data_IF_351133704183
#
_entry.id   IF_351133704183
#
_cell.length_a   1.000
_cell.length_b   1.000
_cell.length_c   1.000
_cell.angle_alpha   90.00
_cell.angle_beta   90.00
_cell.angle_gamma   90.00
#
_symmetry.space_group_name_H-M   'P 1'
#
loop_
_entity.id
_entity.type
_entity.pdbx_description
1 polymer ?
#
# COMPACT_ATOMS: atom_id res chain seq x y z
N UNK A 1 -18.70 -1.34 -18.10
CA UNK A 1 -17.77 -1.75 -17.71
C UNK A 1 -17.19 -1.41 -16.20
N UNK A 2 -16.61 -2.45 -15.40
CA UNK A 2 -16.49 -2.07 -14.15
C UNK A 2 -14.76 -1.53 -13.76
N UNK A 3 -14.29 -0.67 -13.20
CA UNK A 3 -13.16 -0.50 -13.26
C UNK A 3 -12.17 -0.20 -12.36
N UNK A 4 -11.03 0.14 -12.23
CA UNK A 4 -9.84 -0.49 -11.11
C UNK A 4 -9.35 1.55 -11.38
N UNK A 5 -8.97 1.93 -9.93
CA UNK A 5 -8.09 3.05 -9.52
C UNK A 5 -7.36 2.51 -9.15
N UNK A 6 -5.95 3.03 -9.73
CA UNK A 6 -4.82 3.05 -8.74
C UNK A 6 -4.38 4.61 -8.05
N UNK A 7 -4.80 4.43 -6.48
CA UNK A 7 -4.33 5.85 -6.07
C UNK A 7 -3.04 6.10 -5.47
N UNK A 8 -2.07 6.80 -5.67
CA UNK A 8 -0.70 6.84 -5.37
C UNK A 8 -0.05 5.97 -6.61
N UNK A 9 -1.08 6.19 -7.91
CA UNK A 9 0.13 5.23 -8.85
C UNK A 9 1.66 5.91 -9.86
N UNK A 10 2.53 6.79 -8.97
CA UNK A 10 3.18 7.43 -9.33
C UNK A 10 4.50 7.24 -8.78
N UNK A 11 4.21 6.27 -7.79
CA UNK A 11 5.06 5.58 -6.93
C UNK A 11 5.47 4.71 -7.18
N UNK A 12 6.57 4.03 -6.28
CA UNK A 12 7.15 2.55 -7.05
C UNK A 12 6.26 1.46 -6.56
N UNK A 13 5.34 0.95 -5.85
CA UNK A 13 4.65 0.17 -6.24
C UNK A 13 3.73 0.29 -7.49
N UNK A 14 2.58 1.76 -7.34
CA UNK A 14 2.04 1.93 -8.26
C UNK A 14 2.46 1.84 -9.32
N UNK A 15 3.63 2.11 -9.96
CA UNK A 15 3.95 2.73 -11.82
C UNK A 15 3.89 1.00 -12.07
N UNK A 16 5.06 0.07 -11.21
CA UNK A 16 5.19 -1.39 -11.87
C UNK A 16 3.85 -1.52 -11.70
N UNK A 17 2.30 -1.72 -10.70
CA UNK A 17 0.89 -1.86 -10.85
C UNK A 17 -0.10 -1.70 -11.87
N UNK A 18 0.32 -0.35 -12.50
CA UNK A 18 -0.69 0.01 -13.07
C UNK A 18 -0.10 -0.25 -14.71
N UNK A 19 1.26 -0.17 -14.56
CA UNK A 19 1.33 -1.26 -15.82
C UNK A 19 1.10 -2.86 -16.09
N UNK A 20 1.39 -3.29 -15.25
CA UNK A 20 0.99 -5.11 -14.67
C UNK A 20 -0.84 -5.36 -15.15
N UNK A 21 -1.83 -4.19 -13.98
CA UNK A 21 -3.06 -4.23 -14.40
C UNK A 21 -3.57 -4.02 -16.26
N UNK A 22 -3.09 -2.93 -16.85
CA UNK A 22 -3.40 -2.62 -17.89
C UNK A 22 -3.00 -3.62 -18.74
N UNK A 23 -1.88 -4.32 -18.82
CA UNK A 23 -1.56 -5.74 -19.76
C UNK A 23 -2.24 -6.57 -19.07
N UNK A 24 -3.30 -6.99 -18.03
CA UNK A 24 -3.56 -8.14 -17.97
C UNK A 24 -5.41 -8.06 -17.91
N UNK A 25 -5.63 -6.39 -17.80
CA UNK A 25 -7.01 -6.02 -17.91
C UNK A 25 -7.60 -5.01 -18.71
N UNK A 26 -6.65 -4.49 -19.60
CA UNK A 26 -6.93 -3.61 -21.00
C UNK A 26 -6.60 -2.43 -19.97
N UNK A 27 -6.06 -1.34 -20.78
CA UNK A 27 -5.41 0.00 -20.60
C UNK A 27 -6.77 1.19 -19.73
N UNK A 28 -7.55 0.92 -20.95
CA UNK A 28 -9.24 1.74 -20.46
C UNK A 28 -9.92 1.15 -19.27
N UNK A 29 -9.49 -0.01 -18.58
CA UNK A 29 -10.22 -0.20 -17.42
C UNK A 29 -9.34 0.00 -16.34
N UNK A 30 -8.28 0.74 -15.86
CA UNK A 30 -7.07 0.66 -15.23
C UNK A 30 -6.73 2.26 -15.13
N UNK A 31 -7.35 3.07 -14.33
CA UNK A 31 -7.05 4.52 -13.93
C UNK A 31 -5.91 4.79 -12.85
N UNK A 32 -5.14 5.32 -13.65
CA UNK A 32 -3.87 5.96 -12.70
C UNK A 32 -4.32 7.16 -11.81
N UNK A 33 -4.33 7.09 -11.02
CA UNK A 33 -4.46 8.51 -9.98
C UNK A 33 -3.11 8.95 -9.25
N UNK A 34 -2.40 10.29 -8.92
CA UNK A 34 -2.06 10.62 -7.98
C UNK A 34 -2.25 12.15 -7.81
N UNK A 35 -1.34 12.89 -6.82
CA UNK A 35 -1.33 14.05 -6.67
C UNK A 35 -0.91 14.90 -7.27
N UNK A 36 -0.04 14.61 -8.54
CA UNK A 36 1.10 15.08 -9.56
C UNK A 36 -0.04 15.16 -10.39
N UNK A 37 0.58 16.64 -11.42
CA UNK A 37 -0.32 16.83 -11.99
C UNK A 37 0.03 15.96 -13.70
N UNK A 38 1.12 15.62 -13.27
CA UNK A 38 1.68 15.39 -15.09
C UNK A 38 2.00 13.76 -14.54
N UNK A 39 0.99 12.54 -15.38
CA UNK A 39 1.17 11.67 -15.55
C UNK A 39 2.93 11.23 -16.19
N UNK A 40 3.22 10.15 -15.19
CA UNK A 40 5.01 9.76 -15.61
C UNK A 40 4.81 9.33 -17.23
N UNK A 41 5.74 9.22 -18.22
CA UNK A 41 5.76 8.99 -19.22
C UNK A 41 5.61 6.90 -18.82
N UNK A 42 6.32 6.27 -18.23
CA UNK A 42 6.35 5.08 -18.11
C UNK A 42 4.70 4.57 -17.98
N UNK A 43 3.52 5.25 -17.84
CA UNK A 43 2.43 4.85 -17.32
C UNK A 43 1.15 6.01 -17.82
N UNK A 44 2.19 6.44 -18.78
CA UNK A 44 1.24 7.34 -19.70
C UNK A 44 -0.38 6.88 -21.04
N UNK A 45 0.03 5.38 -21.20
CA UNK A 45 -0.57 4.49 -21.81
C UNK A 45 -2.31 3.96 -21.69
N UNK A 46 -2.57 5.23 -20.51
CA UNK A 46 -4.50 5.15 -20.33
C UNK A 46 -4.71 5.96 -20.06
N UNK A 47 -5.90 5.93 -19.40
CA UNK A 47 -6.40 6.63 -18.32
C UNK A 47 -5.40 7.22 -17.13
N UNK A 48 -5.13 8.80 -16.76
CA UNK A 48 -4.92 9.60 -15.51
C UNK A 48 -5.88 10.56 -15.21
N UNK A 49 -5.83 10.46 -13.52
CA UNK A 49 -6.33 11.72 -13.39
C UNK A 49 -5.36 11.96 -12.23
N UNK A 50 -5.10 13.64 -11.78
CA UNK A 50 -4.86 14.18 -10.69
C UNK A 50 -5.68 14.08 -9.46
N UNK A 51 -5.67 13.48 -8.18
CA UNK A 51 -6.47 13.10 -7.51
C UNK A 51 -5.39 13.18 -6.07
N UNK A 52 -6.01 13.83 -5.08
CA UNK A 52 -5.69 14.15 -4.04
C UNK A 52 -6.64 13.17 -3.15
N UNK A 53 -5.46 11.97 -2.19
CA UNK A 53 -6.01 11.10 -1.09
C UNK A 53 -6.77 11.61 -0.03
N UNK A 54 -6.82 13.08 0.35
CA UNK A 54 -7.90 13.63 1.66
C UNK A 54 -8.69 14.69 0.62
N UNK A 55 -9.10 14.04 -0.41
CA UNK A 55 -10.54 15.15 -0.84
C UNK A 55 -11.62 13.98 -0.72
N UNK A 56 -12.25 14.26 -0.28
CA UNK A 56 -13.59 13.13 0.04
C UNK A 56 -13.99 13.07 -1.05
N UNK A 57 -14.27 14.56 -1.51
CA UNK A 57 -15.32 14.83 -2.56
C UNK A 57 -14.89 14.67 -3.92
N UNK A 58 -13.79 14.96 -4.14
CA UNK A 58 -13.35 14.77 -5.20
C UNK A 58 -13.07 12.87 -5.82
N UNK A 59 -12.56 12.50 -4.92
CA UNK A 59 -12.70 11.18 -4.55
C UNK A 59 -13.88 10.28 -4.71
N UNK A 60 -15.13 10.71 -4.64
CA UNK A 60 -16.18 10.46 -3.86
C UNK A 60 -17.25 10.37 -5.49
N UNK A 61 -17.00 11.37 -5.32
CA UNK A 61 -17.85 12.00 -7.47
C UNK A 61 -16.96 10.56 -8.57
N UNK A 62 -15.68 10.84 -7.88
CA UNK A 62 -14.62 10.20 -9.47
C UNK A 62 -15.28 8.78 -9.12
N UNK A 63 -15.31 8.03 -8.14
CA UNK A 63 -15.34 6.40 -7.54
C UNK A 63 -16.73 6.61 -8.78
N UNK A 64 -17.86 6.95 -8.27
CA UNK A 64 -19.35 6.82 -8.82
C UNK A 64 -19.81 7.45 -9.87
N UNK A 65 -19.08 8.32 -10.76
CA UNK A 65 -19.37 8.32 -12.29
C UNK A 65 -18.62 7.64 -12.97
N UNK A 66 -16.95 7.39 -12.28
CA UNK A 66 -16.91 6.07 -13.29
C UNK A 66 -16.44 4.59 -12.91
N UNK A 67 -17.72 4.54 -12.43
CA UNK A 67 -18.51 3.37 -11.70
C UNK A 67 -16.41 2.06 -11.80
N UNK A 68 -15.96 3.20 -10.20
CA UNK A 68 -14.65 2.27 -9.99
C UNK A 68 -15.28 1.00 -9.15
N UNK A 69 -14.86 0.55 -9.27
CA UNK A 69 -15.09 -1.05 -8.27
C UNK A 69 -14.25 -1.75 -7.40
N UNK A 70 -13.02 -1.30 -8.04
CA UNK A 70 -11.73 -1.94 -7.44
C UNK A 70 -10.97 -0.70 -7.15
N UNK A 71 -10.28 -0.57 -5.86
CA UNK A 71 -9.29 0.45 -5.46
C UNK A 71 -7.65 -0.13 -4.97
N UNK A 72 -6.92 0.26 -5.34
CA UNK A 72 -5.74 -0.05 -5.12
C UNK A 72 -5.22 1.21 -3.98
N UNK A 73 -5.37 1.21 -2.52
CA UNK A 73 -4.75 2.52 -2.37
C UNK A 73 -3.39 2.64 -1.92
N UNK A 74 -2.43 3.03 -2.85
CA UNK A 74 -1.30 3.13 -2.28
C UNK A 74 -0.32 4.36 -1.94
N UNK A 75 -1.02 5.42 -2.01
CA UNK A 75 -1.02 7.35 -1.28
C UNK A 75 -0.64 6.56 0.09
N UNK A 76 0.43 6.86 0.32
CA UNK A 76 0.89 7.33 1.88
C UNK A 76 2.51 8.08 1.76
N UNK A 77 2.44 7.97 3.33
CA UNK A 77 3.84 8.53 3.81
C UNK A 77 4.81 7.98 4.13
N UNK A 78 6.16 7.68 3.88
CA UNK A 78 6.70 6.63 4.20
C UNK A 78 7.77 6.76 5.21
N UNK A 79 8.33 5.40 6.15
CA UNK A 79 8.75 6.14 7.23
C UNK A 79 9.94 7.00 7.28
N UNK A 80 11.09 7.35 6.57
CA UNK A 80 11.70 8.26 6.65
C UNK A 80 11.19 9.78 6.15
N UNK A 81 10.20 9.68 5.69
CA UNK A 81 9.51 11.51 5.54
C UNK A 81 8.11 11.42 6.37
N UNK A 82 7.52 10.31 6.83
CA UNK A 82 6.85 10.72 7.80
C UNK A 82 7.08 11.30 9.09
N UNK A 83 8.36 10.52 9.56
CA UNK A 83 8.90 11.13 10.56
C UNK A 83 9.36 12.54 10.92
N UNK A 84 9.41 13.27 9.58
CA UNK A 84 9.65 14.92 9.18
C UNK A 84 8.24 15.72 9.96
N UNK A 85 7.41 14.99 9.43
CA UNK A 85 5.74 15.62 9.99
C UNK A 85 4.66 14.01 10.09
N UNK A 86 4.94 14.25 11.26
CA UNK A 86 4.21 12.65 12.10
C UNK A 86 2.32 13.24 11.93
N UNK A 87 1.92 14.56 11.94
CA UNK A 87 0.53 14.45 11.81
C UNK A 87 0.20 14.73 11.09
N UNK A 88 0.56 15.31 9.43
CA UNK A 88 0.82 15.44 8.53
C UNK A 88 0.55 13.64 7.72
N UNK A 89 1.10 12.90 8.28
CA UNK A 89 1.67 11.37 7.94
C UNK A 89 0.69 10.76 8.30
N UNK A 90 -0.09 10.72 9.69
CA UNK A 90 -0.92 9.84 10.21
C UNK A 90 -2.47 10.86 9.35
N UNK A 91 -2.60 11.70 9.45
CA UNK A 91 -3.52 12.53 8.42
C UNK A 91 -3.86 11.53 7.18
N UNK A 92 -2.95 11.71 6.46
CA UNK A 92 -2.58 11.07 4.99
C UNK A 92 -2.90 9.17 5.09
N UNK A 93 -2.06 9.12 5.90
CA UNK A 93 -2.46 7.16 6.07
C UNK A 93 -4.01 7.04 6.37
N UNK A 94 -4.12 7.62 7.36
CA UNK A 94 -5.68 7.50 8.17
C UNK A 94 -6.80 8.06 7.27
N UNK A 95 -6.80 9.09 7.62
CA UNK A 95 -8.19 9.77 6.63
C UNK A 95 -8.02 8.91 5.25
N UNK A 96 -6.80 9.27 4.61
CA UNK A 96 -7.41 8.37 3.16
C UNK A 96 -8.13 7.00 3.04
N UNK A 97 -7.42 6.39 4.21
CA UNK A 97 -8.31 5.21 4.19
C UNK A 97 -9.20 5.30 4.56
N UNK A 98 -10.24 6.01 5.72
CA UNK A 98 -11.01 5.86 6.01
C UNK A 98 -12.02 6.49 4.76
N UNK A 99 -11.82 7.14 3.83
CA UNK A 99 -12.54 7.63 2.92
C UNK A 99 -12.80 6.60 1.80
N UNK A 100 -11.55 5.59 1.70
CA UNK A 100 -12.12 4.56 0.63
C UNK A 100 -12.56 3.41 1.58
N UNK A 101 -12.73 3.06 2.46
CA UNK A 101 -13.68 1.92 4.01
C UNK A 101 -15.08 2.55 3.45
N UNK A 102 -15.09 3.94 3.86
CA UNK A 102 -16.61 4.00 3.88
C UNK A 102 -17.22 4.20 2.41
N UNK A 103 -16.47 4.56 1.48
CA UNK A 103 -16.82 4.21 0.11
C UNK A 103 -16.92 2.87 -0.40
N UNK A 104 -16.81 1.71 0.29
CA UNK A 104 -16.42 0.32 0.39
C UNK A 104 -18.02 0.05 0.81
N UNK A 105 -18.20 0.49 1.91
CA UNK A 105 -19.38 0.33 3.11
C UNK A 105 -20.61 0.96 2.74
N UNK A 106 -20.67 1.90 1.82
CA UNK A 106 -22.04 2.30 1.46
C UNK A 106 -22.28 1.77 0.04
N UNK A 107 -21.51 0.54 -0.34
CA UNK A 107 -21.48 -0.41 -1.24
C UNK A 107 -20.66 0.20 -2.99
N UNK A 108 -20.42 1.20 -2.96
CA UNK A 108 -19.55 2.19 -4.10
C UNK A 108 -18.97 1.25 -4.59
N UNK A 109 -17.85 0.96 -3.83
CA UNK A 109 -16.60 -0.10 -3.93
C UNK A 109 -16.37 -1.44 -3.83
N UNK A 110 -15.98 -2.09 -4.55
CA UNK A 110 -16.52 -4.08 -4.43
C UNK A 110 -15.55 -4.46 -3.81
N UNK A 111 -14.09 -4.24 -3.72
CA UNK A 111 -12.94 -4.49 -3.44
C UNK A 111 -11.59 -3.22 -3.48
N UNK A 112 -11.26 -3.52 -2.06
CA UNK A 112 -10.17 -2.95 -1.76
C UNK A 112 -8.97 -3.52 -1.58
N UNK A 113 -7.46 -3.04 -1.80
CA UNK A 113 -5.74 -3.17 -2.10
C UNK A 113 -5.69 -2.23 -0.79
N UNK A 114 -5.25 -2.08 0.25
CA UNK A 114 -4.33 -1.32 0.89
C UNK A 114 -3.06 -2.04 1.91
N UNK A 115 -2.16 -1.75 0.92
CA UNK A 115 -0.76 -2.20 1.44
C UNK A 115 -0.27 -2.06 2.66
N UNK A 116 0.02 -2.90 3.77
CA UNK A 116 0.67 -3.19 4.97
C UNK A 116 1.77 -3.12 4.82
N UNK A 117 3.02 -2.97 6.01
CA UNK A 117 4.09 -3.49 5.80
C UNK A 117 5.45 -3.92 7.32
N UNK A 118 6.06 -4.30 6.54
CA UNK A 118 7.18 -4.92 7.92
C UNK A 118 7.16 -3.94 9.35
N UNK A 119 6.84 -2.83 9.07
CA UNK A 119 6.58 -1.34 9.63
C UNK A 119 5.84 -1.64 10.67
N UNK A 120 5.13 -2.40 11.00
CA UNK A 120 3.93 -2.70 12.14
C UNK A 120 5.05 -3.69 13.08
N UNK A 121 6.08 -4.24 12.67
CA UNK A 121 7.13 -4.88 14.15
C UNK A 121 7.85 -4.05 14.88
N UNK A 122 8.17 -4.00 15.56
CA UNK A 122 8.62 -3.59 16.93
C UNK A 122 10.04 -4.05 17.80
N UNK A 123 10.70 -3.19 18.50
CA UNK A 123 11.67 -3.99 19.03
C UNK A 123 11.57 -5.41 20.17
N UNK A 124 10.41 -5.58 20.02
CA UNK A 124 9.50 -7.01 21.30
C UNK A 124 8.83 -8.11 20.34
N UNK A 125 8.78 -7.39 19.42
CA UNK A 125 8.63 -8.54 18.08
C UNK A 125 9.55 -9.52 18.09
N UNK A 126 9.43 -10.85 17.97
CA UNK A 126 10.38 -11.75 17.54
C UNK A 126 11.14 -11.96 16.07
N UNK A 127 12.42 -11.71 16.17
CA UNK A 127 13.30 -11.55 14.99
C UNK A 127 13.31 -12.22 14.35
N UNK A 128 13.54 -13.48 14.40
CA UNK A 128 13.47 -14.44 13.73
C UNK A 128 12.17 -15.95 13.25
N UNK A 129 11.73 -16.24 12.42
CA UNK A 129 10.79 -16.93 12.16
C UNK A 129 9.77 -16.63 12.68
N UNK A 130 9.52 -14.82 12.44
CA UNK A 130 8.37 -13.89 12.89
C UNK A 130 7.32 -14.43 12.47
N UNK A 131 6.03 -14.66 13.81
CA UNK A 131 4.64 -15.34 13.14
C UNK A 131 3.49 -13.91 12.58
N UNK A 132 2.80 -14.85 11.81
CA UNK A 132 1.76 -13.56 11.54
C UNK A 132 1.25 -13.29 12.71
N UNK A 133 0.87 -14.17 13.57
CA UNK A 133 0.42 -13.73 14.35
C UNK A 133 1.36 -13.21 16.02
N UNK A 134 1.71 -11.68 15.97
CA UNK A 134 2.80 -12.20 16.94
C UNK A 134 2.55 -10.61 17.35
N UNK A 135 3.46 -10.18 18.72
CA UNK A 135 3.45 -8.52 18.95
C UNK A 135 4.09 -7.59 18.24
N UNK A 136 3.08 -6.98 17.95
CA UNK A 136 3.38 -5.57 17.27
C UNK A 136 3.54 -4.37 17.68
N UNK A 137 4.28 -4.07 18.10
CA UNK A 137 4.70 -2.34 19.22
C UNK A 137 5.72 -1.55 17.85
N UNK A 138 5.06 -1.10 17.02
CA UNK A 138 5.85 -0.17 16.12
C UNK A 138 6.48 0.88 16.86
N UNK A 139 7.36 1.81 16.62
CA UNK A 139 7.59 3.29 17.30
C UNK A 139 8.23 3.96 16.03
N UNK A 140 7.43 3.39 15.21
CA UNK A 140 7.58 5.32 13.96
C UNK A 140 6.17 5.36 13.86
N UNK A 141 5.61 6.36 13.51
CA UNK A 141 4.41 7.06 13.24
C UNK A 141 4.23 6.16 11.89
N UNK A 142 4.80 6.03 11.07
CA UNK A 142 4.57 5.28 9.86
C UNK A 142 4.10 3.60 10.15
N UNK A 143 4.85 2.73 10.99
CA UNK A 143 4.15 2.04 11.75
C UNK A 143 3.12 1.61 12.47
N UNK A 144 2.94 2.69 13.34
CA UNK A 144 1.88 2.88 14.06
C UNK A 144 0.58 2.91 13.03
N UNK A 145 0.72 3.44 12.01
CA UNK A 145 -0.48 3.92 10.90
C UNK A 145 -1.09 2.78 10.57
N UNK A 146 0.16 2.06 10.06
CA UNK A 146 0.13 0.74 9.51
C UNK A 146 -1.10 -0.17 10.43
N UNK A 147 0.13 -0.45 11.53
CA UNK A 147 -0.46 -1.12 12.54
C UNK A 147 -2.41 -1.06 12.78
N UNK A 148 -2.46 0.03 13.36
CA UNK A 148 -3.98 0.63 12.91
C UNK A 148 -4.94 0.48 12.10
N UNK A 149 -4.25 0.54 11.03
CA UNK A 149 -4.82 0.18 9.36
C UNK A 149 -5.13 -0.58 9.74
N UNK A 150 -4.41 -2.01 10.04
CA UNK A 150 -4.52 -3.21 9.65
C UNK A 150 -5.95 -3.59 10.33
N UNK A 151 -6.08 -2.99 11.88
CA UNK A 151 -7.37 -2.91 12.78
C UNK A 151 -8.43 -2.61 12.07
N UNK A 152 -8.44 -1.53 11.48
CA UNK A 152 -9.36 -0.55 10.78
C UNK A 152 -9.84 -1.92 9.95
N UNK A 153 -8.84 -2.25 8.81
CA UNK A 153 -9.45 -2.93 7.82
C UNK A 153 -10.19 -4.36 8.24
N UNK A 154 -9.78 -4.82 8.94
CA UNK A 154 -10.45 -5.67 9.97
C UNK A 154 -11.95 -5.76 10.59
N UNK A 155 -11.93 -4.13 11.20
CA UNK A 155 -13.23 -3.67 11.44
C UNK A 155 -14.37 -3.63 10.66
N UNK A 156 -14.12 -3.00 9.54
CA UNK A 156 -14.45 -2.65 8.43
C UNK A 156 -15.25 -4.17 7.88
N UNK A 157 -13.64 -5.07 7.54
CA UNK A 157 -14.83 -6.60 7.06
C UNK A 157 -15.81 -6.81 8.13
N UNK A 158 -15.71 -7.09 9.01
CA UNK A 158 -16.36 -7.80 10.14
C UNK A 158 -17.48 -7.11 10.71
N UNK A 159 -17.61 -6.01 10.97
CA UNK A 159 -18.33 -5.36 11.41
C UNK A 159 -19.80 -5.11 9.24
N UNK A 160 -19.11 -4.63 8.74
CA UNK A 160 -19.55 -4.00 7.33
C UNK A 160 -19.79 -4.57 6.11
N UNK A 161 -18.69 -6.01 5.91
CA UNK A 161 -18.60 -6.70 5.19
C UNK A 161 -17.95 -6.46 4.17
N UNK A 162 -17.43 -5.51 3.94
CA UNK A 162 -15.80 -4.36 3.31
C UNK A 162 -15.15 -5.36 3.27
N UNK A 163 -14.72 -6.11 1.29
CA UNK A 163 -13.64 -6.91 0.95
C UNK A 163 -12.70 -5.63 1.53
N UNK A 164 -11.78 -5.79 1.92
CA UNK A 164 -10.15 -5.44 1.91
C UNK A 164 -8.98 -6.13 2.47
N UNK A 165 -8.31 -6.55 1.17
CA UNK A 165 -7.38 -6.89 1.47
C UNK A 165 -5.48 -6.31 1.53
N UNK A 166 -5.02 -6.94 2.41
CA UNK A 166 -3.24 -6.66 2.88
C UNK A 166 -2.41 -7.08 2.55
N UNK A 167 -1.26 -7.26 2.24
CA UNK A 167 -0.05 -7.62 2.47
C UNK A 167 0.88 -6.86 3.42
N UNK A 168 1.58 -7.38 4.17
CA UNK A 168 2.86 -6.86 4.54
C UNK A 168 4.01 -6.78 4.11
N UNK A 169 4.00 -5.93 3.38
CA UNK A 169 5.35 -5.61 2.37
C UNK A 169 6.56 -5.51 3.50
N UNK A 170 7.50 -6.27 3.15
CA UNK A 170 8.84 -6.31 3.35
C UNK A 170 10.00 -4.78 2.41
N UNK A 171 10.59 -4.76 2.52
CA UNK A 171 11.68 -4.06 1.55
C UNK A 171 11.30 -4.20 0.37
N UNK A 172 11.11 -3.53 -0.68
CA UNK A 172 10.64 -4.06 -2.28
C UNK A 172 12.03 -3.28 -2.96
N UNK A 173 12.63 -4.20 -3.86
CA UNK A 173 13.69 -4.04 -4.77
C UNK A 173 12.74 -3.37 -5.66
N UNK A 174 13.04 -2.30 -6.63
CA UNK A 174 13.06 -1.95 -7.89
C UNK A 174 13.44 -1.11 -8.82
N UNK A 175 13.35 -1.01 -9.92
CA UNK A 175 14.05 -0.26 -10.58
C UNK A 175 13.59 0.51 -11.88
N UNK A 176 12.32 0.67 -12.02
CA UNK A 176 11.59 1.30 -12.60
C UNK A 176 11.15 2.84 -12.38
N UNK A 177 11.48 2.77 -11.00
CA UNK A 177 10.95 4.35 -10.36
C UNK A 177 11.89 4.49 -9.09
N UNK A 178 12.53 5.97 -8.72
CA UNK A 178 13.39 6.16 -7.91
C UNK A 178 13.06 5.82 -6.45
N UNK A 179 13.60 5.19 -5.51
CA UNK A 179 13.01 5.17 -4.30
C UNK A 179 12.58 6.37 -3.59
N UNK A 180 11.17 6.47 -2.44
CA UNK A 180 10.52 7.11 -2.35
C UNK A 180 10.47 7.33 -0.68
N UNK A 181 11.66 7.29 -0.01
CA UNK A 181 12.34 7.45 1.21
C UNK A 181 11.63 6.48 2.14
N UNK A 182 11.60 5.20 1.97
CA UNK A 182 11.46 3.98 2.73
C UNK A 182 12.44 3.93 3.07
N UNK A 183 12.95 2.68 5.00
CA UNK A 183 14.11 2.57 5.20
C UNK A 183 14.73 1.74 4.90
N UNK A 184 14.31 1.21 3.56
CA UNK A 184 14.86 -0.22 3.00
C UNK A 184 15.72 0.39 1.51
N UNK A 185 15.03 1.12 1.33
CA UNK A 185 15.62 1.89 0.01
C UNK A 185 17.26 2.17 -0.37
N UNK A 186 17.65 2.41 0.70
CA UNK A 186 19.45 1.66 0.45
C UNK A 186 19.70 0.82 -0.58
N UNK A 187 18.81 -0.40 -0.59
CA UNK A 187 19.69 -1.43 -1.71
C UNK A 187 18.98 -1.45 -2.41
N UNK A 188 18.53 0.05 -3.20
CA UNK A 188 18.09 0.40 -4.56
C UNK A 188 19.06 1.55 -5.01
N UNK A 189 19.49 2.29 -3.83
CA UNK A 189 19.83 3.88 -4.44
C UNK A 189 21.29 3.23 -3.85
N UNK A 190 21.86 2.55 -3.78
CA UNK A 190 23.39 1.47 -3.80
C UNK A 190 23.78 1.67 -4.77
N UNK A 191 22.92 1.31 -6.00
CA UNK A 191 23.07 1.44 -7.01
C UNK A 191 23.23 2.22 -8.15
N UNK A 192 22.41 3.43 -7.81
CA UNK A 192 22.78 4.59 -8.49
C UNK A 192 23.38 5.43 -7.92
N UNK A 193 23.78 5.38 -6.69
CA UNK A 193 25.32 6.22 -6.34
C UNK A 193 26.64 5.16 -6.24
N UNK A 194 26.55 4.30 -6.76
CA UNK A 194 27.53 3.51 -6.88
C UNK A 194 28.14 3.96 -8.74
N UNK A 195 26.53 4.23 -8.93
CA UNK A 195 27.07 4.11 -10.66
C UNK A 195 27.35 6.16 -11.28
N UNK A 196 26.79 6.41 -10.43
CA UNK A 196 27.34 8.38 -10.47
C UNK A 196 28.56 8.36 -9.88
N UNK A 197 28.44 8.11 -8.41
CA UNK A 197 29.76 8.63 -7.96
C UNK A 197 30.90 7.63 -7.49
N UNK A 198 30.61 5.97 -8.45
CA UNK A 198 31.68 5.36 -7.44
C UNK A 198 31.65 4.50 -6.33
N UNK A 199 30.63 5.68 -5.21
CA UNK A 199 30.51 5.73 -3.60
C UNK A 199 29.67 6.08 -3.13
N UNK A 200 29.07 4.92 -2.04
CA UNK A 200 28.30 5.06 -1.52
C UNK A 200 28.08 4.59 0.00
N UNK A 201 27.62 5.56 0.85
CA UNK A 201 27.89 5.21 2.09
C UNK A 201 26.57 4.77 2.76
N UNK A 202 26.42 3.44 2.85
CA UNK A 202 25.67 3.12 3.43
C UNK A 202 25.44 3.14 5.45
N UNK A 203 24.30 3.73 5.52
CA UNK A 203 23.73 4.15 7.20
C UNK A 203 23.48 3.07 7.99
N UNK A 204 23.36 1.68 7.42
CA UNK A 204 23.22 0.39 8.31
C UNK A 204 24.24 -0.11 8.88
N UNK A 205 24.78 -1.09 9.62
CA UNK A 205 25.77 -1.72 10.46
C UNK A 205 25.80 -2.83 8.96
N UNK A 206 26.91 -3.32 9.37
CA UNK A 206 27.41 -4.58 8.45
C UNK A 206 26.95 -5.90 8.32
N UNK A 207 26.41 -5.92 9.84
CA UNK A 207 26.02 -7.43 10.31
C UNK A 207 24.15 -6.85 9.95
N UNK A 208 23.51 -6.41 9.95
CA UNK A 208 22.12 -5.86 9.67
C UNK A 208 21.38 -6.60 8.41
N UNK A 209 20.75 -7.82 8.84
CA UNK A 209 19.91 -8.64 8.17
C UNK A 209 17.99 -7.64 7.95
N UNK A 210 18.00 -7.72 7.21
CA UNK A 210 16.62 -6.82 6.67
C UNK A 210 15.70 -7.96 5.36
N UNK A 211 14.55 -8.34 5.72
CA UNK A 211 13.73 -9.30 4.72
C UNK A 211 13.38 -8.09 3.73
N UNK A 212 13.85 -8.74 2.20
CA UNK A 212 13.39 -8.03 1.04
C UNK A 212 12.33 -8.57 -0.04
N UNK A 213 11.96 -8.00 -0.86
CA UNK A 213 11.36 -8.54 -2.08
C UNK A 213 11.70 -7.81 -3.48
N UNK A 214 12.01 -8.81 -4.27
CA UNK A 214 11.80 -8.32 -5.62
C UNK A 214 10.40 -7.70 -6.28
N UNK A 215 10.44 -6.16 -6.61
CA UNK A 215 8.93 -5.82 -7.10
C UNK A 215 7.83 -6.45 -7.40
N UNK A 216 8.67 -7.51 -9.04
CA UNK A 216 7.87 -8.39 -9.81
C UNK A 216 7.12 -9.36 -9.11
N UNK A 217 7.59 -10.34 -7.64
CA UNK A 217 6.91 -10.95 -7.02
C UNK A 217 5.78 -10.22 -6.00
N UNK A 218 5.94 -8.79 -5.69
CA UNK A 218 5.33 -7.96 -4.72
C UNK A 218 4.09 -7.91 -5.77
N UNK A 219 4.22 -7.31 -7.19
CA UNK A 219 3.14 -6.66 -8.48
C UNK A 219 2.33 -8.28 -8.10
N UNK A 220 2.94 -9.33 -8.31
CA UNK A 220 2.13 -10.94 -8.51
C UNK A 220 1.60 -11.22 -7.39
N UNK A 221 1.91 -10.92 -5.83
CA UNK A 221 1.49 -11.16 -5.00
C UNK A 221 0.29 -10.54 -4.64
N UNK A 222 0.63 -9.47 -5.27
CA UNK A 222 -0.85 -8.59 -4.87
C UNK A 222 -2.01 -8.61 -5.53
N UNK A 223 -1.93 -9.00 -7.00
CA UNK A 223 -2.80 -9.31 -7.70
C UNK A 223 -3.14 -10.65 -7.60
N UNK A 224 -2.51 -11.71 -7.26
CA UNK A 224 -2.96 -12.98 -6.71
C UNK A 224 -4.30 -13.22 -5.93
N UNK A 225 -3.40 -11.66 -4.95
CA UNK A 225 -4.53 -11.87 -3.75
C UNK A 225 -5.54 -11.12 -3.76
N UNK A 226 -6.05 -10.45 -5.08
CA UNK A 226 -6.94 -9.56 -5.40
C UNK A 226 -7.64 -10.37 -5.94
N UNK A 227 -7.25 -11.42 -7.16
CA UNK A 227 -7.94 -12.13 -7.66
C UNK A 227 -8.67 -13.65 -6.66
N UNK A 228 -7.77 -13.95 -5.83
CA UNK A 228 -8.21 -15.17 -4.91
C UNK A 228 -9.52 -15.09 -4.83
N UNK A 229 -10.84 -15.59 -4.37
CA UNK A 229 -11.86 -15.96 -4.06
C UNK A 229 -12.12 -15.35 -2.68
N UNK A 230 -12.84 -14.81 -2.13
CA UNK A 230 -12.99 -13.90 -0.85
C UNK A 230 -12.85 -15.10 0.69
N UNK A 231 -13.62 -16.61 -0.02
CA UNK A 231 -13.19 -17.55 0.90
C UNK A 231 -11.87 -18.55 1.07
N UNK A 232 -11.25 -17.74 0.13
CA UNK A 232 -9.92 -18.71 0.63
C UNK A 232 -8.41 -17.39 1.29
N UNK A 233 -9.37 -15.63 1.31
CA UNK A 233 -8.58 -14.73 2.13
C UNK A 233 -8.66 -14.88 3.29
N UNK A 234 -7.50 -15.43 4.28
CA UNK A 234 -7.49 -15.32 5.48
C UNK A 234 -7.28 -13.54 5.77
N UNK A 235 -8.94 -13.12 6.32
CA UNK A 235 -8.96 -11.70 6.91
C UNK A 235 -8.04 -12.00 8.13
N UNK A 236 -6.43 -11.47 9.19
CA UNK A 236 -6.50 -11.73 10.08
C UNK A 236 -7.51 -11.63 11.50
N UNK A 237 -8.01 -12.29 11.57
CA UNK A 237 -8.63 -12.84 12.65
C UNK A 237 -8.13 -13.15 13.57
N UNK A 238 -8.05 -12.56 14.88
CA UNK A 238 -8.29 -13.31 16.16
C UNK A 238 -8.70 -14.73 16.64
N UNK A 239 -8.71 -15.40 16.65
CA UNK A 239 -9.34 -17.11 17.39
C UNK A 239 -10.75 -16.07 17.30
N UNK A 240 -11.54 -17.32 16.78
CA UNK A 240 -13.17 -17.42 16.84
C UNK A 240 -13.13 -17.42 18.81
N UNK A 241 -12.40 -17.72 19.75
CA UNK A 241 -12.91 -18.37 20.76
C UNK A 241 -12.19 -16.69 21.96
N UNK A 242 -11.66 -15.87 20.91
CA UNK A 242 -11.95 -14.53 21.85
C UNK A 242 -13.04 -13.44 21.81
N UNK A 243 -13.38 -13.39 20.82
CA UNK A 243 -14.28 -12.49 20.64
C UNK A 243 -15.36 -12.34 21.55
N UNK A 244 -15.62 -11.65 22.78
CA UNK A 244 -16.77 -11.84 23.35
C UNK A 244 -18.27 -11.10 22.55
N UNK A 245 -19.37 -11.73 22.64
CA UNK A 245 -20.35 -11.47 22.35
C UNK A 245 -20.90 -10.24 22.83
N UNK A 246 -20.31 -8.63 22.55
CA UNK A 246 -21.40 -7.81 23.25
C UNK A 246 -22.86 -7.35 22.94
#
# INVERSE_FOLDING_TARGET
MKKILVLGACGQIGTELVLTLRQLKGEETVVAADLKNECPEIINNGPYIQLDALDKQSIRSYIIDNNIKEVYLLAALLSATAEKNPEFAWKLNMEGLFIILDLAKEKHIDKIFWPSSIAVFGPTTPMDQTPQHTIMEPTTVYGISKQAGERWCEYYNLKFGVDVRSIRYPGLISYKSLPGGGTTDYAVDIFYKAKENKKFNCFLKEDTALPMMFMDDAIRATIELMEAPIENVKITTAPESLCPQW
#
